data_IF_234378817434
#
_entry.id   IF_234378817434
#
_cell.length_a   1.000
_cell.length_b   1.000
_cell.length_c   1.000
_cell.angle_alpha   90.00
_cell.angle_beta   90.00
_cell.angle_gamma   90.00
#
_symmetry.space_group_name_H-M   'P 1'
#
loop_
_entity.id
_entity.type
_entity.pdbx_description
1 polymer ?
#
# COMPACT_ATOMS: atom_id res chain seq x y z
N UNK A 1 14.94 -5.36 9.07
CA UNK A 1 13.06 -5.58 9.23
C UNK A 1 11.91 -4.31 8.30
N UNK A 2 11.73 -3.90 7.94
CA UNK A 2 11.12 -2.35 7.39
C UNK A 2 10.04 -3.21 6.14
N UNK A 3 10.31 -3.82 5.48
CA UNK A 3 10.04 -4.82 4.34
C UNK A 3 8.46 -5.40 4.40
N UNK A 4 8.27 -6.10 5.84
CA UNK A 4 7.16 -6.80 6.32
C UNK A 4 6.49 -5.59 7.08
N UNK A 5 6.56 -4.57 7.54
CA UNK A 5 5.72 -3.62 8.50
C UNK A 5 5.42 -2.93 7.18
N UNK A 6 5.87 -2.66 6.03
CA UNK A 6 5.18 -1.19 5.13
C UNK A 6 4.30 -2.28 4.55
N UNK A 7 4.85 -3.59 3.99
CA UNK A 7 3.91 -3.90 3.08
C UNK A 7 2.41 -4.39 4.04
N UNK A 8 2.58 -4.80 5.06
CA UNK A 8 1.25 -4.90 6.39
C UNK A 8 0.56 -3.05 6.11
N UNK A 9 1.76 -2.01 6.16
CA UNK A 9 0.79 -0.99 6.37
C UNK A 9 0.17 -0.56 4.98
N UNK A 10 0.27 -1.33 3.79
CA UNK A 10 0.10 -1.00 2.43
C UNK A 10 -1.00 -1.75 2.36
N UNK A 11 -1.47 -2.98 2.89
CA UNK A 11 -2.08 -3.63 2.89
C UNK A 11 -3.38 -3.29 4.28
N UNK A 12 -2.88 -2.56 4.99
CA UNK A 12 -4.12 -2.53 5.91
C UNK A 12 -5.11 -1.00 5.35
N UNK A 13 -3.80 -0.31 4.56
CA UNK A 13 -4.65 1.08 4.24
C UNK A 13 -5.37 1.12 2.91
N UNK A 14 -5.14 -0.09 1.95
CA UNK A 14 -6.11 -0.81 0.86
C UNK A 14 -7.83 -1.23 1.79
N UNK A 15 -7.57 -2.12 2.80
CA UNK A 15 -8.23 -2.78 3.36
C UNK A 15 -9.08 -1.42 3.95
N UNK A 16 -8.78 -0.92 4.54
CA UNK A 16 -9.37 0.97 5.31
C UNK A 16 -10.02 1.36 4.23
N UNK A 17 -9.23 1.28 3.18
CA UNK A 17 -10.03 1.98 1.91
C UNK A 17 -11.26 1.62 1.16
N UNK A 18 -11.31 0.34 0.79
CA UNK A 18 -12.17 -0.49 0.66
C UNK A 18 -13.54 -0.82 1.58
N UNK A 19 -12.93 -1.00 3.05
CA UNK A 19 -14.21 -0.22 4.07
C UNK A 19 -15.09 1.16 4.00
N UNK A 20 -14.28 2.08 4.13
CA UNK A 20 -14.65 3.29 3.64
C UNK A 20 -15.61 3.49 2.03
N UNK A 21 -15.08 2.93 1.25
CA UNK A 21 -15.80 2.61 0.08
C UNK A 21 -17.26 2.30 0.01
N UNK A 22 -17.25 0.86 0.63
CA UNK A 22 -18.66 0.25 0.99
C UNK A 22 -19.54 0.97 1.97
N UNK A 23 -18.65 1.34 2.95
CA UNK A 23 -19.58 2.30 3.60
C UNK A 23 -20.23 2.99 3.22
N UNK A 24 -19.50 4.30 2.78
CA UNK A 24 -19.97 5.62 1.99
C UNK A 24 -21.12 4.58 0.85
N UNK A 25 -21.19 4.08 0.01
CA UNK A 25 -21.91 3.56 -0.63
C UNK A 25 -23.26 3.24 -0.57
N UNK A 26 -23.08 2.33 0.96
CA UNK A 26 -24.53 2.07 1.59
C UNK A 26 -25.26 3.23 2.17
N UNK A 27 -24.04 3.79 2.54
CA UNK A 27 -24.72 4.93 3.34
C UNK A 27 -25.27 6.90 2.26
N UNK A 28 -24.63 6.64 1.08
CA UNK A 28 -24.85 7.31 0.08
C UNK A 28 -23.96 8.47 0.47
N UNK A 29 -22.81 8.61 1.35
CA UNK A 29 -21.49 9.23 1.59
C UNK A 29 -20.37 9.33 0.62
N UNK A 30 -20.59 10.57 0.05
CA UNK A 30 -19.90 10.60 -1.46
C UNK A 30 -18.39 10.36 -0.94
N UNK A 31 -18.25 11.62 0.40
CA UNK A 31 -16.72 11.72 0.95
C UNK A 31 -16.01 10.79 1.65
N UNK A 32 -17.10 10.02 2.20
CA UNK A 32 -16.40 8.40 2.50
C UNK A 32 -16.03 7.31 1.48
N UNK A 33 -16.69 7.52 0.39
CA UNK A 33 -16.01 6.90 -1.10
C UNK A 33 -14.65 7.74 -1.66
N UNK A 34 -14.55 8.58 -1.55
CA UNK A 34 -13.59 9.55 -1.89
C UNK A 34 -12.71 9.28 -1.13
N UNK A 35 -12.34 9.49 0.28
CA UNK A 35 -11.53 9.08 1.23
C UNK A 35 -10.89 7.54 0.91
N UNK A 36 -11.94 6.68 0.71
CA UNK A 36 -11.32 5.17 0.49
C UNK A 36 -11.02 5.00 -0.83
N UNK A 37 -11.25 5.77 -1.75
CA UNK A 37 -10.33 5.37 -2.96
C UNK A 37 -8.80 6.29 -2.59
N UNK A 38 -9.07 7.56 -2.10
CA UNK A 38 -7.36 8.09 -1.50
C UNK A 38 -6.83 7.33 -0.85
N UNK A 39 -7.42 6.66 -0.05
CA UNK A 39 -6.30 5.63 0.51
C UNK A 39 -5.96 4.30 0.52
N UNK A 40 -6.56 3.96 -0.61
CA UNK A 40 -6.38 2.68 -1.73
C UNK A 40 -5.25 3.20 -2.44
N UNK A 41 -5.50 4.43 -3.04
CA UNK A 41 -4.61 4.57 -4.45
C UNK A 41 -3.17 4.60 -3.74
N UNK A 42 -3.40 5.25 -1.82
CA UNK A 42 -1.97 6.05 -1.30
C UNK A 42 -1.45 4.48 -1.31
N UNK A 43 -1.94 3.00 -1.05
CA UNK A 43 -1.59 1.93 -0.24
C UNK A 43 -1.28 0.86 -1.74
N UNK A 44 -1.61 1.31 -2.58
CA UNK A 44 -1.16 0.70 -3.90
C UNK A 44 0.10 1.39 -4.28
N UNK A 45 0.59 2.62 -4.60
CA UNK A 45 1.26 3.70 -4.50
C UNK A 45 2.97 3.61 -3.37
N UNK A 46 2.69 3.01 -2.63
CA UNK A 46 3.42 2.65 -1.22
C UNK A 46 4.31 1.59 -1.25
N UNK A 47 3.23 0.34 -2.09
CA UNK A 47 3.70 -0.85 -2.68
C UNK A 47 4.34 -1.30 -3.46
N UNK A 48 4.07 -0.28 -4.51
CA UNK A 48 4.39 -0.20 -5.83
C UNK A 48 6.08 0.07 -5.34
N UNK A 49 6.12 1.33 -4.85
CA UNK A 49 7.16 2.24 -4.60
C UNK A 49 8.16 1.72 -3.52
N UNK A 50 7.79 0.20 -2.57
CA UNK A 50 8.38 0.09 -1.87
C UNK A 50 8.97 -1.78 -2.73
N UNK A 51 7.71 -2.18 -3.22
CA UNK A 51 8.41 -3.29 -4.10
C UNK A 51 9.98 -2.83 -5.32
N UNK A 52 9.82 -1.74 -6.19
CA UNK A 52 10.94 -1.25 -7.03
C UNK A 52 12.17 -0.92 -6.06
N UNK A 53 12.08 -0.04 -4.83
CA UNK A 53 13.38 -0.47 -3.84
C UNK A 53 13.69 -1.54 -3.09
N UNK A 54 12.43 -2.38 -2.85
CA UNK A 54 12.75 -3.99 -2.24
C UNK A 54 14.00 -4.40 -3.69
N UNK A 55 13.29 -4.20 -5.18
CA UNK A 55 14.06 -5.21 -6.35
C UNK A 55 15.26 -4.03 -6.54
N UNK A 56 15.08 -3.29 -6.59
CA UNK A 56 16.73 -2.83 -6.50
C UNK A 56 17.78 -2.95 -5.72
N UNK A 57 17.37 -2.72 -4.58
CA UNK A 57 18.04 -3.55 -3.24
C UNK A 57 18.68 -4.94 -3.14
N UNK A 58 17.83 -5.43 -3.93
CA UNK A 58 18.21 -7.60 -3.70
C UNK A 58 19.10 -7.43 -5.01
N UNK A 59 19.21 -6.77 -6.08
CA UNK A 59 20.07 -6.60 -7.35
C UNK A 59 21.29 -5.75 -6.70
N UNK A 60 21.49 -4.65 -6.02
CA UNK A 60 22.66 -4.62 -5.75
C UNK A 60 23.16 -5.72 -4.53
N UNK A 61 22.46 -6.26 -3.57
CA UNK A 61 23.04 -7.13 -2.72
C UNK A 61 23.18 -8.32 -3.97
N UNK A 62 23.03 -9.07 -4.48
CA UNK A 62 23.60 -10.22 -5.59
C UNK A 62 24.93 -9.59 -5.76
N UNK A 63 24.83 -8.47 -6.46
CA UNK A 63 26.11 -7.64 -7.37
C UNK A 63 27.29 -7.51 -6.23
N UNK A 64 26.63 -6.91 -5.37
CA UNK A 64 27.80 -6.86 -4.24
C UNK A 64 28.22 -7.76 -3.01
N UNK A 65 28.03 -9.07 -3.44
CA UNK A 65 28.30 -10.20 -3.32
C UNK A 65 28.52 -10.28 -1.37
N UNK A 66 27.58 -9.44 -0.63
CA UNK A 66 27.06 -9.63 0.66
C UNK A 66 26.31 -10.98 1.26
N UNK A 67 27.02 -11.82 1.83
CA UNK A 67 26.31 -13.05 2.66
C UNK A 67 26.46 -12.35 3.55
#
# INVERSE_FOLDING_TARGET
MSSTTDKLKGLANEAAGNVKQAAGKVTGNDKLVVEGKAQELKGEAQRTVGEAKDGIASAVDKVTGKH
#
